data_IF_400204074336
#
_entry.id   IF_400204074336
#
_cell.length_a   1.000
_cell.length_b   1.000
_cell.length_c   1.000
_cell.angle_alpha   90.00
_cell.angle_beta   90.00
_cell.angle_gamma   90.00
#
_symmetry.space_group_name_H-M   'P 1'
#
loop_
_entity.id
_entity.type
_entity.pdbx_description
1 polymer ?
#
# COMPACT_ATOMS: atom_id res chain seq x y z
N UNK A 1 25.56 -17.32 8.77
CA UNK A 1 24.25 -17.60 8.83
C UNK A 1 23.36 -16.94 8.22
N UNK A 2 23.42 -17.35 7.08
CA UNK A 2 22.47 -17.02 5.76
C UNK A 2 22.02 -17.96 4.91
N UNK A 3 22.21 -19.39 5.31
CA UNK A 3 21.67 -20.34 4.70
C UNK A 3 20.21 -20.85 4.76
N UNK A 4 20.02 -20.85 6.49
CA UNK A 4 19.31 -21.63 7.28
C UNK A 4 17.96 -21.09 7.02
N UNK A 5 18.01 -19.50 7.11
CA UNK A 5 16.12 -19.02 7.19
C UNK A 5 15.57 -19.34 5.83
N UNK A 6 16.46 -18.77 4.30
CA UNK A 6 15.94 -19.23 3.36
C UNK A 6 15.34 -20.41 2.90
N UNK A 7 16.58 -21.63 3.46
CA UNK A 7 15.81 -22.66 3.35
C UNK A 7 14.36 -22.95 4.20
N UNK A 8 13.99 -22.72 5.49
CA UNK A 8 13.04 -22.58 6.05
C UNK A 8 11.50 -21.62 5.29
N UNK A 9 11.65 -21.27 4.40
CA UNK A 9 11.24 -20.30 4.05
C UNK A 9 10.44 -21.08 2.45
N UNK A 10 11.50 -21.67 1.89
CA UNK A 10 11.35 -21.97 0.96
C UNK A 10 10.45 -23.73 1.30
N UNK A 11 10.85 -24.04 2.04
CA UNK A 11 9.86 -25.32 2.55
C UNK A 11 8.31 -24.63 2.58
N UNK A 12 8.31 -23.74 3.16
CA UNK A 12 6.67 -23.09 3.13
C UNK A 12 5.68 -23.07 1.73
N UNK A 13 6.53 -22.23 1.48
CA UNK A 13 5.85 -21.91 -0.64
C UNK A 13 5.83 -23.37 -0.91
N UNK A 14 6.73 -24.01 -0.91
CA UNK A 14 7.17 -25.38 -1.82
C UNK A 14 6.00 -26.65 -1.14
N UNK A 15 5.88 -26.22 0.14
CA UNK A 15 4.97 -27.42 0.51
C UNK A 15 3.08 -27.07 0.40
N UNK A 16 3.02 -25.86 0.08
CA UNK A 16 1.83 -25.16 0.31
C UNK A 16 1.39 -25.44 -1.66
N UNK A 17 2.79 -25.32 -2.87
CA UNK A 17 2.50 -24.89 -3.97
C UNK A 17 2.66 -26.44 -4.83
N UNK A 18 3.72 -27.34 -4.14
CA UNK A 18 4.63 -28.71 -4.41
C UNK A 18 2.79 -29.22 -4.85
N UNK A 19 2.30 -29.09 -6.07
CA UNK A 19 1.19 -30.20 -6.63
C UNK A 19 2.46 -31.31 -7.01
N UNK A 20 2.21 -32.36 -6.16
CA UNK A 20 2.67 -33.76 -6.63
C UNK A 20 2.31 -33.62 -7.88
N UNK A 21 3.03 -33.93 -9.45
CA UNK A 21 2.24 -35.05 -10.07
C UNK A 21 2.64 -36.35 -9.74
N UNK A 22 1.21 -37.02 -9.63
CA UNK A 22 1.05 -37.96 -9.33
C UNK A 22 1.77 -39.00 -11.44
N UNK A 23 3.17 -39.20 -10.91
CA UNK A 23 3.93 -40.08 -11.51
C UNK A 23 5.17 -39.94 -11.26
N UNK A 24 6.22 -40.30 -10.42
CA UNK A 24 7.37 -41.09 -10.33
C UNK A 24 7.77 -40.71 -9.08
N UNK A 25 7.90 -42.57 -8.63
CA UNK A 25 8.28 -43.08 -7.45
C UNK A 25 10.08 -42.57 -6.77
N UNK A 26 10.43 -42.71 -5.81
CA UNK A 26 11.88 -42.94 -5.41
C UNK A 26 12.85 -42.30 -5.09
N UNK A 27 12.98 -41.09 -4.86
CA UNK A 27 14.38 -41.04 -4.31
C UNK A 27 14.54 -41.12 -2.90
N UNK A 28 15.17 -42.41 -2.68
CA UNK A 28 15.60 -42.24 -1.16
C UNK A 28 17.00 -41.38 -0.93
N UNK A 29 16.94 -40.57 0.16
CA UNK A 29 18.24 -39.96 0.43
C UNK A 29 18.67 -40.32 1.78
N UNK A 30 19.57 -41.39 1.55
CA UNK A 30 20.27 -42.51 2.25
C UNK A 30 21.74 -41.26 2.01
N UNK A 31 22.54 -40.54 3.55
CA UNK A 31 23.91 -40.99 3.57
C UNK A 31 24.50 -39.60 3.55
N UNK A 32 24.78 -38.10 4.52
CA UNK A 32 25.80 -37.92 4.78
C UNK A 32 25.81 -37.41 6.39
N UNK A 33 25.67 -38.49 7.18
CA UNK A 33 26.23 -38.17 8.47
C UNK A 33 27.88 -37.40 8.17
N UNK A 34 28.40 -36.92 9.14
CA UNK A 34 28.10 -35.97 10.45
C UNK A 34 29.26 -35.11 11.19
N UNK A 35 29.26 -34.31 12.01
CA UNK A 35 29.46 -33.59 12.52
C UNK A 35 28.97 -33.18 13.61
N UNK A 36 28.82 -33.14 15.11
CA UNK A 36 28.67 -32.84 16.11
C UNK A 36 28.96 -31.93 16.83
N UNK A 37 29.13 -30.72 17.22
CA UNK A 37 29.59 -30.26 18.71
C UNK A 37 28.42 -29.55 19.48
N UNK A 38 28.28 -29.91 20.54
CA UNK A 38 27.22 -29.27 21.22
C UNK A 38 27.69 -28.04 22.55
N UNK A 39 26.57 -27.95 23.03
CA UNK A 39 26.83 -27.04 24.66
C UNK A 39 26.40 -25.24 24.16
N UNK A 40 25.98 -24.68 25.89
CA UNK A 40 24.30 -24.88 25.96
C UNK A 40 24.21 -23.55 26.21
N UNK A 41 22.91 -23.46 26.61
CA UNK A 41 22.27 -22.32 28.00
C UNK A 41 22.23 -21.19 28.15
N UNK A 42 20.93 -20.56 28.21
CA UNK A 42 20.21 -19.92 29.26
C UNK A 42 19.84 -18.68 29.04
N UNK A 43 18.72 -18.47 29.67
CA UNK A 43 18.24 -17.12 30.37
C UNK A 43 16.59 -16.53 29.23
N UNK A 44 15.55 -17.05 29.95
CA UNK A 44 14.67 -17.12 31.35
C UNK A 44 14.13 -15.37 31.19
N UNK A 45 13.14 -15.39 31.14
CA UNK A 45 11.93 -14.35 31.61
C UNK A 45 12.08 -12.87 31.81
N UNK A 46 11.04 -12.42 30.74
CA UNK A 46 10.40 -11.63 31.98
C UNK A 46 8.73 -10.82 31.03
N UNK A 47 7.84 -11.43 31.79
CA UNK A 47 6.55 -10.57 31.21
C UNK A 47 5.76 -9.68 32.46
N UNK A 48 5.21 -8.95 32.99
CA UNK A 48 4.03 -8.24 33.60
C UNK A 48 3.21 -7.18 33.10
N UNK A 49 2.13 -7.54 33.25
CA UNK A 49 0.45 -6.90 33.64
C UNK A 49 0.65 -6.39 34.39
N UNK A 50 0.32 -5.26 34.57
CA UNK A 50 -1.01 -4.52 35.44
C UNK A 50 -2.35 -3.61 35.23
N UNK A 51 -2.78 -4.43 36.06
CA UNK A 51 -4.12 -3.66 35.80
C UNK A 51 -4.63 -3.09 37.20
N UNK A 52 -5.81 -2.12 37.73
CA UNK A 52 -6.22 -1.63 38.61
C UNK A 52 -6.93 -1.02 38.33
N UNK A 53 -8.47 -0.34 38.04
CA UNK A 53 -9.63 -0.37 39.01
C UNK A 53 -9.34 0.95 40.24
N UNK A 54 -10.39 1.80 39.67
CA UNK A 54 -11.42 2.11 40.75
C UNK A 54 -11.37 3.48 41.40
N UNK A 55 -12.36 4.47 41.06
CA UNK A 55 -13.84 4.16 41.35
C UNK A 55 -14.38 5.52 41.80
N UNK A 56 -15.52 5.91 41.32
CA UNK A 56 -16.18 7.10 41.76
C UNK A 56 -16.68 8.30 42.57
N UNK A 57 -17.05 9.27 42.70
CA UNK A 57 -17.91 9.55 42.77
C UNK A 57 -18.75 11.17 42.40
N UNK A 58 -19.81 11.49 41.70
CA UNK A 58 -21.07 11.73 42.17
C UNK A 58 -21.36 13.43 42.64
N UNK A 59 -22.49 14.52 42.30
CA UNK A 59 -23.44 15.44 42.93
C UNK A 59 -22.90 16.88 41.51
N UNK A 60 -24.29 17.15 41.11
CA UNK A 60 -26.10 17.30 41.22
C UNK A 60 -25.97 18.57 41.82
N UNK A 61 -26.30 19.79 41.43
CA UNK A 61 -28.02 20.80 41.12
C UNK A 61 -27.59 22.01 41.24
N UNK A 62 -29.08 22.19 39.99
CA UNK A 62 -29.16 23.73 39.67
C UNK A 62 -30.37 23.63 41.27
N UNK A 63 -31.33 25.21 41.01
CA UNK A 63 -31.67 25.99 40.67
C UNK A 63 -32.07 26.75 41.04
N UNK A 64 -33.09 27.98 40.86
CA UNK A 64 -33.79 29.17 39.87
C UNK A 64 -34.30 30.44 39.89
N UNK A 65 -34.89 31.11 38.76
CA UNK A 65 -35.52 32.17 39.52
C UNK A 65 -35.12 33.99 38.52
N UNK A 66 -35.64 34.45 37.87
CA UNK A 66 -37.33 34.57 37.58
C UNK A 66 -37.56 36.19 38.25
N UNK A 67 -37.42 37.00 36.62
CA UNK A 67 -39.35 38.13 36.90
C UNK A 67 -38.71 39.39 35.63
N UNK A 68 -39.68 39.28 34.75
CA UNK A 68 -40.15 40.89 33.82
C UNK A 68 -40.27 42.11 34.80
N UNK A 69 -41.01 43.19 34.25
CA UNK A 69 -40.70 43.77 33.12
C UNK A 69 -40.95 45.47 33.21
N UNK A 70 -40.24 46.70 32.31
CA UNK A 70 -41.36 47.66 32.07
C UNK A 70 -41.31 48.35 30.55
N UNK A 71 -42.11 49.70 30.66
CA UNK A 71 -42.82 50.18 29.41
C UNK A 71 -42.03 51.77 29.75
N UNK A 72 -42.37 52.42 28.49
CA UNK A 72 -42.53 53.53 27.73
C UNK A 72 -40.89 54.22 27.98
N UNK A 73 -40.69 55.19 26.96
CA UNK A 73 -41.66 56.13 25.82
C UNK A 73 -40.50 56.47 24.57
N UNK A 74 -41.42 57.20 23.48
CA UNK A 74 -40.96 57.99 22.46
C UNK A 74 -40.40 59.15 22.58
N UNK A 75 -40.21 60.22 21.56
CA UNK A 75 -39.21 60.20 20.26
C UNK A 75 -38.22 61.28 20.08
N UNK A 76 -37.76 61.16 18.74
CA UNK A 76 -36.77 61.79 18.08
C UNK A 76 -35.22 62.41 18.25
N UNK A 77 -34.62 62.28 16.56
CA UNK A 77 -33.79 62.95 16.50
C UNK A 77 -32.35 62.39 15.97
N UNK A 78 -32.08 61.72 15.61
CA UNK A 78 -30.70 62.02 14.12
C UNK A 78 -29.69 61.98 14.60
N UNK A 79 -28.74 61.45 13.69
CA UNK A 79 -27.61 61.20 13.50
C UNK A 79 -26.30 60.44 13.93
N UNK A 80 -26.07 59.12 13.98
CA UNK A 80 -24.66 58.24 13.52
C UNK A 80 -25.18 56.81 12.95
N UNK A 81 -24.92 56.78 11.86
CA UNK A 81 -25.00 55.97 10.73
C UNK A 81 -24.68 55.88 9.81
N UNK A 82 -23.28 56.38 9.21
CA UNK A 82 -22.73 56.34 8.18
C UNK A 82 -21.37 55.51 8.30
N UNK A 83 -20.57 55.22 9.29
CA UNK A 83 -18.96 54.21 9.55
C UNK A 83 -19.47 52.71 9.47
N UNK A 84 -20.84 51.88 9.46
CA UNK A 84 -20.51 50.92 9.76
C UNK A 84 -20.69 49.87 8.25
N UNK A 85 -21.42 50.70 7.00
CA UNK A 85 -21.42 50.02 5.75
C UNK A 85 -19.95 50.28 5.11
N UNK A 86 -19.16 50.78 5.45
CA UNK A 86 -17.83 51.03 4.55
C UNK A 86 -16.92 50.19 4.77
N UNK A 87 -17.04 49.54 5.87
CA UNK A 87 -16.02 48.77 6.94
C UNK A 87 -16.22 47.09 6.12
N UNK A 88 -17.48 47.13 5.83
CA UNK A 88 -17.66 45.37 5.50
C UNK A 88 -17.74 45.88 4.04
N UNK A 89 -18.20 47.01 3.21
CA UNK A 89 -17.61 47.07 1.62
C UNK A 89 -16.14 47.09 1.21
N UNK A 90 -15.68 47.74 2.04
CA UNK A 90 -14.04 47.46 2.11
C UNK A 90 -13.52 46.17 1.99
N UNK A 91 -13.91 45.74 3.26
CA UNK A 91 -13.71 44.27 3.53
C UNK A 91 -13.96 43.47 2.51
N UNK A 92 -14.90 43.28 1.62
CA UNK A 92 -15.14 42.64 0.43
C UNK A 92 -14.62 42.87 -0.40
N UNK A 93 -14.63 44.15 -0.87
CA UNK A 93 -13.51 44.79 -2.09
C UNK A 93 -11.64 44.58 -1.97
N UNK A 94 -11.84 44.90 -1.18
CA UNK A 94 -9.84 44.02 -0.69
C UNK A 94 -9.49 42.09 -0.45
N UNK A 95 -11.22 41.40 -0.30
CA UNK A 95 -10.91 40.37 -0.02
C UNK A 95 -11.56 39.77 -1.74
N UNK A 96 -12.44 40.48 -2.87
CA UNK A 96 -12.07 40.21 -4.00
C UNK A 96 -10.76 40.23 -4.75
N UNK A 97 -10.23 41.92 -4.48
CA UNK A 97 -9.20 42.05 -5.25
C UNK A 97 -8.11 41.02 -4.41
N UNK A 98 -7.76 40.78 -3.64
CA UNK A 98 -6.91 39.52 -2.98
C UNK A 98 -7.21 38.54 -3.72
N UNK A 99 -8.44 37.62 -3.83
CA UNK A 99 -8.98 36.65 -4.82
C UNK A 99 -7.99 36.76 -6.34
N UNK A 100 -8.71 37.74 -6.91
CA UNK A 100 -7.72 38.33 -7.87
C UNK A 100 -6.93 38.00 -8.32
N UNK A 101 -5.85 38.60 -7.64
CA UNK A 101 -4.08 38.32 -7.37
C UNK A 101 -4.15 37.04 -7.18
N UNK A 102 -4.31 36.18 -7.04
CA UNK A 102 -4.29 34.81 -6.25
C UNK A 102 -4.81 34.23 -7.67
N UNK A 103 -5.74 34.27 -8.21
CA UNK A 103 -6.22 33.51 -9.53
C UNK A 103 -5.12 33.87 -11.02
N UNK A 104 -4.88 35.06 -11.09
CA UNK A 104 -3.59 35.47 -11.74
C UNK A 104 -2.24 34.80 -11.54
N UNK A 105 -2.05 34.45 -10.19
CA UNK A 105 -1.15 33.65 -9.56
C UNK A 105 -1.06 32.51 -10.59
N UNK A 106 -2.36 31.92 -10.29
CA UNK A 106 -2.33 30.25 -10.85
C UNK A 106 -2.46 30.50 -12.16
N UNK A 107 -3.42 31.75 -12.93
CA UNK A 107 -2.30 31.89 -14.69
C UNK A 107 -1.54 31.63 -15.24
N UNK A 108 -0.38 32.23 -14.05
CA UNK A 108 1.34 32.77 -14.39
C UNK A 108 2.10 31.30 -14.60
N UNK A 109 1.27 30.26 -13.28
CA UNK A 109 1.60 28.83 -13.39
C UNK A 109 0.59 27.88 -14.26
N UNK A 110 0.25 28.56 -15.29
CA UNK A 110 -0.50 27.55 -16.62
C UNK A 110 -2.04 26.79 -16.02
N UNK A 111 -2.30 27.50 -14.76
CA UNK A 111 -3.78 26.49 -14.91
C UNK A 111 -4.42 27.54 -15.87
N UNK A 112 -5.85 26.91 -16.31
CA UNK A 112 -6.70 27.18 -17.32
C UNK A 112 -7.67 28.15 -16.10
N UNK A 113 -8.57 28.74 -16.39
CA UNK A 113 -9.87 28.73 -15.53
C UNK A 113 -10.42 27.81 -14.58
N UNK A 114 -10.90 26.91 -16.04
CA UNK A 114 -11.53 25.88 -15.34
C UNK A 114 -10.87 24.88 -14.41
N UNK A 115 -9.83 24.67 -14.43
CA UNK A 115 -8.74 23.85 -13.34
C UNK A 115 -9.28 24.97 -12.24
N UNK A 116 -8.74 26.24 -12.18
CA UNK A 116 -8.60 27.07 -10.81
C UNK A 116 -10.32 26.70 -10.43
N UNK A 117 -11.36 26.98 -11.16
CA UNK A 117 -12.77 26.56 -10.56
C UNK A 117 -12.68 25.36 -9.85
N UNK A 118 -12.21 24.24 -10.26
CA UNK A 118 -11.98 23.01 -9.84
C UNK A 118 -11.09 22.51 -8.52
N UNK A 119 -10.31 23.34 -8.59
CA UNK A 119 -9.34 23.43 -7.63
C UNK A 119 -9.36 24.32 -6.07
N UNK A 120 -10.93 25.22 -6.36
CA UNK A 120 -11.12 26.38 -5.69
C UNK A 120 -12.52 25.45 -5.10
N UNK A 121 -13.14 24.21 -5.77
CA UNK A 121 -13.98 23.12 -5.59
C UNK A 121 -13.98 22.20 -4.52
N UNK A 122 -12.62 21.78 -4.35
CA UNK A 122 -11.92 20.45 -3.72
C UNK A 122 -11.76 20.68 -2.43
N UNK A 123 -11.40 21.85 -1.86
CA UNK A 123 -11.67 22.48 -0.09
C UNK A 123 -11.98 23.93 -0.40
N UNK A 124 -13.13 24.50 -0.25
CA UNK A 124 -14.05 25.59 -0.64
C UNK A 124 -13.41 26.53 0.94
N UNK A 125 -13.42 26.08 2.11
CA UNK A 125 -12.79 26.69 3.04
C UNK A 125 -11.68 26.40 3.61
N UNK A 126 -10.50 27.09 2.42
CA UNK A 126 -9.26 26.85 2.45
C UNK A 126 -8.93 28.04 2.39
N UNK A 127 -8.00 28.72 2.90
CA UNK A 127 -7.29 30.10 1.88
C UNK A 127 -6.50 30.10 0.76
N UNK A 128 -7.21 31.06 -0.32
CA UNK A 128 -6.59 31.25 -1.56
C UNK A 128 -5.18 31.23 -1.40
N UNK A 129 -4.68 31.95 -0.34
CA UNK A 129 -3.01 32.03 -0.46
C UNK A 129 -2.13 30.42 0.57
N UNK A 130 -3.14 29.87 1.08
CA UNK A 130 -2.33 28.42 1.42
C UNK A 130 -2.50 27.81 0.55
N UNK A 131 -3.41 27.76 -0.38
CA UNK A 131 -3.71 27.18 -2.20
C UNK A 131 -2.67 27.04 -2.70
N UNK A 132 -2.18 28.49 -2.85
CA UNK A 132 -1.44 28.89 -4.28
C UNK A 132 0.10 28.56 -3.53
N UNK A 133 0.31 28.09 -1.81
CA UNK A 133 1.61 28.34 -1.39
C UNK A 133 2.15 26.22 -1.93
N UNK A 134 0.95 25.85 -1.14
CA UNK A 134 0.94 24.24 -1.73
C UNK A 134 0.91 23.95 -3.08
N UNK A 135 0.49 24.62 -4.19
CA UNK A 135 0.15 24.38 -5.22
C UNK A 135 1.64 24.44 -6.13
N UNK A 136 2.49 25.60 -5.69
CA UNK A 136 3.54 26.15 -6.17
C UNK A 136 4.22 25.03 -5.25
N UNK A 137 4.62 24.58 -4.28
CA UNK A 137 5.70 23.64 -3.80
C UNK A 137 5.31 22.59 -5.03
N UNK A 138 3.82 21.79 -5.03
CA UNK A 138 3.85 20.54 -5.68
C UNK A 138 3.91 20.75 -7.55
N UNK A 139 4.28 22.53 -7.96
CA UNK A 139 4.88 22.40 -9.01
C UNK A 139 6.42 22.25 -9.49
N UNK A 140 7.30 23.15 -8.14
CA UNK A 140 8.45 22.76 -7.50
C UNK A 140 8.78 20.89 -7.50
N UNK A 141 8.42 20.60 -7.70
CA UNK A 141 7.71 19.23 -7.20
C UNK A 141 8.45 18.27 -8.51
N UNK A 142 7.82 19.32 -10.00
CA UNK A 142 7.90 18.75 -11.20
C UNK A 142 6.15 17.78 -11.58
N UNK A 143 5.19 18.21 -10.85
CA UNK A 143 4.03 17.75 -11.18
C UNK A 143 3.28 18.92 -12.30
N UNK A 144 2.82 18.15 -13.13
CA UNK A 144 1.86 19.37 -13.94
C UNK A 144 0.68 19.72 -13.52
N UNK A 145 0.11 20.48 -13.86
CA UNK A 145 -1.16 21.62 -13.61
C UNK A 145 -2.43 20.40 -13.45
N UNK A 146 -2.13 19.41 -14.51
CA UNK A 146 -3.38 18.88 -14.36
C UNK A 146 -3.13 17.44 -13.67
N UNK A 147 -1.52 17.12 -13.09
CA UNK A 147 -1.67 15.88 -12.31
C UNK A 147 -1.90 16.95 -10.98
N UNK A 148 -1.63 17.71 -10.73
CA UNK A 148 -1.95 18.54 -9.33
C UNK A 148 -2.96 18.29 -9.15
N UNK A 149 -3.83 18.78 -9.85
CA UNK A 149 -5.80 18.45 -9.35
C UNK A 149 -6.35 17.05 -9.23
N UNK A 150 -5.89 16.11 -10.10
CA UNK A 150 -6.02 14.85 -9.99
C UNK A 150 -5.55 14.01 -8.31
N UNK A 151 -4.46 14.88 -8.23
CA UNK A 151 -3.79 14.49 -7.03
C UNK A 151 -4.39 15.01 -5.46
N UNK A 152 -4.76 15.84 -5.74
CA UNK A 152 -5.45 16.82 -4.76
C UNK A 152 -7.06 16.52 -4.47
N UNK A 153 -7.93 16.14 -5.54
CA UNK A 153 -8.55 15.45 -5.74
C UNK A 153 -8.84 13.93 -4.71
N UNK A 154 -7.88 13.30 -4.67
CA UNK A 154 -7.53 11.91 -4.24
C UNK A 154 -7.47 11.93 -2.71
N UNK A 155 -6.30 13.38 -2.34
CA UNK A 155 -5.89 13.29 -1.22
C UNK A 155 -6.09 14.62 -0.66
N UNK A 156 -6.87 15.19 -0.42
CA UNK A 156 -7.19 16.42 -0.11
C UNK A 156 -6.35 17.15 1.47
N UNK A 157 -6.13 15.85 1.46
CA UNK A 157 -4.74 16.38 3.02
C UNK A 157 -3.79 16.88 2.68
N UNK A 158 -3.49 16.86 1.81
CA UNK A 158 -2.24 17.64 0.61
C UNK A 158 -2.37 18.96 1.01
N UNK A 159 -3.56 19.83 0.96
CA UNK A 159 -3.83 20.98 0.67
C UNK A 159 -3.40 22.06 2.60
N UNK A 160 -3.99 20.59 3.55
CA UNK A 160 -3.52 21.29 5.17
C UNK A 160 -2.00 20.88 5.45
N UNK A 161 -1.50 20.61 4.16
CA UNK A 161 0.01 20.36 4.70
C UNK A 161 1.00 21.83 4.62
N UNK A 162 1.82 22.30 5.72
CA UNK A 162 2.46 23.73 5.71
C UNK A 162 3.03 23.56 4.22
N UNK A 163 3.98 24.61 3.62
CA UNK A 163 4.59 24.54 2.22
C UNK A 163 6.04 23.78 2.83
N UNK A 164 6.28 24.22 3.34
CA UNK A 164 7.79 23.84 4.44
C UNK A 164 7.71 22.04 4.34
N UNK A 165 6.54 21.77 5.12
CA UNK A 165 6.39 20.30 5.31
C UNK A 165 6.42 19.04 3.78
N UNK A 166 6.18 20.17 2.97
CA UNK A 166 5.76 19.52 1.15
C UNK A 166 7.68 19.62 0.92
N UNK A 167 8.42 20.51 1.10
CA UNK A 167 9.51 20.50 0.52
C UNK A 167 10.49 19.30 0.93
N UNK A 168 10.00 19.35 2.79
CA UNK A 168 10.82 18.45 3.21
C UNK A 168 10.86 17.14 2.72
N UNK A 169 9.62 16.77 2.34
CA UNK A 169 9.06 15.42 2.08
C UNK A 169 9.47 15.24 0.41
N UNK A 170 9.39 16.54 -0.44
CA UNK A 170 10.26 16.43 -1.79
C UNK A 170 11.55 16.09 -1.27
N UNK A 171 12.33 16.97 -0.60
CA UNK A 171 13.72 16.76 -0.63
C UNK A 171 13.92 14.68 -0.19
N UNK A 172 13.25 14.29 0.74
CA UNK A 172 12.97 12.93 0.96
C UNK A 172 13.00 11.87 -0.20
N UNK A 173 11.70 11.97 -1.10
CA UNK A 173 11.43 11.58 -2.66
C UNK A 173 12.80 11.42 -3.52
N UNK A 174 13.38 12.71 -3.57
CA UNK A 174 14.32 13.15 -4.52
C UNK A 174 15.86 12.25 -4.25
N UNK A 175 15.73 11.85 -2.61
CA UNK A 175 16.97 11.03 -2.21
C UNK A 175 16.89 9.51 -2.30
N UNK A 176 15.08 9.23 -2.60
CA UNK A 176 14.97 7.38 -2.70
C UNK A 176 15.62 7.36 -4.70
N UNK A 177 15.75 7.96 -5.70
CA UNK A 177 15.87 8.08 -6.92
C UNK A 177 14.60 8.19 -7.45
N UNK A 178 13.77 8.72 -6.96
CA UNK A 178 12.24 9.24 -8.07
C UNK A 178 13.06 9.69 -9.11
N UNK A 179 13.48 9.60 -10.16
CA UNK A 179 13.88 10.41 -11.53
C UNK A 179 13.00 11.19 -11.71
N UNK A 180 13.58 12.63 -12.43
CA UNK A 180 12.43 13.56 -12.69
C UNK A 180 11.44 12.87 -14.47
N UNK A 181 10.16 13.16 -13.48
CA UNK A 181 8.71 12.91 -14.44
C UNK A 181 8.29 11.42 -13.77
N UNK A 182 9.06 11.06 -12.91
CA UNK A 182 9.01 9.05 -12.56
C UNK A 182 7.79 9.34 -11.04
N UNK A 183 8.34 10.93 -10.26
CA UNK A 183 7.36 11.43 -9.49
C UNK A 183 5.59 11.50 -9.47
N UNK A 184 5.57 11.80 -10.76
CA UNK A 184 4.35 12.36 -11.15
C UNK A 184 3.39 11.17 -11.49
N UNK A 185 3.95 10.02 -12.18
CA UNK A 185 3.05 8.82 -12.00
C UNK A 185 2.98 8.14 -10.75
N UNK A 186 3.41 8.27 -9.82
CA UNK A 186 3.46 7.90 -8.39
C UNK A 186 2.94 9.12 -7.82
N UNK A 187 2.76 9.95 -7.59
CA UNK A 187 1.43 10.69 -7.04
C UNK A 187 0.32 10.99 -7.40
N UNK A 188 -0.19 10.83 -8.90
CA UNK A 188 -1.30 10.76 -9.21
C UNK A 188 -1.74 9.28 -8.63
N UNK A 189 -0.73 8.10 -8.48
CA UNK A 189 -1.56 6.35 -9.14
C UNK A 189 -1.75 6.41 -6.93
N UNK A 190 -0.79 6.78 -6.14
CA UNK A 190 -0.50 6.93 -4.89
C UNK A 190 -0.21 8.58 -4.03
N UNK A 191 -1.04 8.70 -3.86
CA UNK A 191 -1.04 10.45 -3.51
C UNK A 191 -0.23 10.31 -1.68
N UNK A 192 -0.86 9.39 -1.08
CA UNK A 192 0.09 9.06 0.38
C UNK A 192 1.06 8.81 0.30
N UNK A 193 2.16 9.35 -0.97
CA UNK A 193 3.69 8.92 -0.85
C UNK A 193 4.11 10.21 -0.18
N UNK A 194 3.08 11.59 0.11
CA UNK A 194 3.20 12.41 0.36
C UNK A 194 3.44 12.78 1.94
N UNK A 195 2.41 11.65 2.29
CA UNK A 195 1.50 11.64 4.16
C UNK A 195 2.50 10.44 4.46
N UNK A 196 2.90 9.49 4.18
CA UNK A 196 3.09 7.80 4.37
C UNK A 196 4.55 8.24 5.41
N UNK A 197 4.47 7.15 6.68
CA UNK A 197 5.96 7.39 7.38
C UNK A 197 7.15 7.24 6.66
N UNK A 198 7.65 7.92 6.69
CA UNK A 198 9.39 7.88 6.32
C UNK A 198 9.79 6.10 6.85
N UNK A 199 9.98 5.69 7.58
CA UNK A 199 10.19 4.57 8.49
C UNK A 199 9.70 3.33 7.30
N UNK A 200 8.33 3.63 6.91
CA UNK A 200 7.67 2.42 5.93
C UNK A 200 8.71 2.35 4.37
N UNK A 201 8.79 3.77 3.89
CA UNK A 201 9.19 3.80 2.68
C UNK A 201 11.03 3.14 2.85
N UNK A 202 11.99 3.40 3.80
CA UNK A 202 13.07 2.93 4.40
C UNK A 202 12.52 1.00 4.81
N UNK A 203 11.61 0.89 5.38
CA UNK A 203 11.41 -1.03 5.86
C UNK A 203 11.15 -1.87 4.25
N UNK A 204 10.23 -1.12 3.10
CA UNK A 204 10.53 -1.25 2.03
C UNK A 204 11.61 -1.19 1.05
N UNK A 205 12.37 -0.37 1.48
CA UNK A 205 13.62 -0.56 0.36
C UNK A 205 14.69 -1.54 1.07
N UNK A 206 14.06 -1.66 2.25
CA UNK A 206 14.95 -2.93 2.99
C UNK A 206 14.67 -4.45 2.42
N UNK A 207 13.20 -4.54 2.89
CA UNK A 207 12.96 -5.81 2.44
C UNK A 207 13.14 -6.00 0.70
N UNK A 208 13.00 -5.19 -0.13
CA UNK A 208 12.91 -5.16 -1.48
C UNK A 208 15.11 -5.40 -2.14
N UNK A 209 15.52 -4.81 -1.16
CA UNK A 209 17.14 -4.97 -1.33
C UNK A 209 17.84 -6.09 -0.38
N UNK A 210 17.47 -6.13 0.54
CA UNK A 210 18.41 -7.15 1.53
C UNK A 210 17.90 -8.55 1.49
N UNK A 211 16.16 -8.28 1.33
CA UNK A 211 15.68 -10.05 1.57
C UNK A 211 15.03 -10.51 0.14
N UNK A 212 14.81 -9.53 -1.02
CA UNK A 212 14.51 -10.04 -2.29
C UNK A 212 15.67 -9.60 -3.43
N UNK A 213 16.69 -9.27 -3.07
CA UNK A 213 18.09 -9.28 -3.44
C UNK A 213 17.94 -8.45 -5.09
N UNK A 214 17.23 -7.49 -5.41
CA UNK A 214 16.67 -6.77 -6.13
C UNK A 214 17.61 -5.28 -6.08
N UNK A 215 18.51 -5.02 -7.07
CA UNK A 215 19.20 -3.80 -7.42
C UNK A 215 18.40 -2.41 -6.79
N UNK A 216 19.71 -1.52 -6.48
CA UNK A 216 18.87 0.50 -6.48
C UNK A 216 18.06 0.65 -7.63
N UNK A 217 18.40 0.50 -8.59
CA UNK A 217 17.81 0.46 -10.02
C UNK A 217 16.47 -0.25 -10.11
N UNK A 218 16.44 -1.63 -10.09
CA UNK A 218 15.46 -2.64 -9.65
C UNK A 218 14.59 -2.05 -8.97
N UNK A 219 14.55 -1.83 -7.68
CA UNK A 219 13.76 -0.97 -6.26
C UNK A 219 13.33 0.58 -7.15
N UNK A 220 14.24 1.17 -7.57
CA UNK A 220 13.62 2.77 -7.99
C UNK A 220 12.47 2.68 -9.07
N UNK A 221 12.78 1.42 -9.95
CA UNK A 221 11.79 0.88 -11.36
C UNK A 221 10.25 0.43 -10.54
N UNK A 222 10.33 -0.65 -9.45
CA UNK A 222 9.25 -0.68 -8.77
C UNK A 222 8.20 0.34 -8.52
N UNK A 223 9.05 1.24 -7.33
CA UNK A 223 8.29 2.21 -6.67
C UNK A 223 7.82 3.22 -7.73
N UNK A 224 8.60 3.35 -9.23
CA UNK A 224 7.64 4.18 -10.26
C UNK A 224 6.25 3.40 -11.07
N UNK A 225 6.66 2.04 -11.09
CA UNK A 225 5.62 1.23 -12.06
C UNK A 225 4.62 0.62 -11.25
N UNK A 226 5.11 0.55 -9.88
CA UNK A 226 3.79 -0.18 -8.69
C UNK A 226 3.83 0.59 -7.94
N UNK A 227 3.65 2.10 -7.86
CA UNK A 227 3.58 2.59 -6.03
C UNK A 227 3.06 2.25 -5.45
N UNK A 228 1.34 1.38 -5.64
CA UNK A 228 0.76 0.55 -4.55
C UNK A 228 1.84 -0.13 -3.74
N UNK A 229 3.00 -0.72 -3.66
CA UNK A 229 3.50 -1.66 -2.59
C UNK A 229 4.35 -1.30 -2.15
N UNK A 230 4.07 0.56 -1.65
CA UNK A 230 3.94 1.73 -0.62
C UNK A 230 3.08 1.44 0.35
N UNK A 231 2.01 0.64 0.52
CA UNK A 231 0.74 0.41 0.95
C UNK A 231 0.56 -1.14 1.10
N UNK A 232 1.27 -2.06 0.45
CA UNK A 232 0.77 -3.22 0.83
C UNK A 232 1.95 -3.68 2.12
N UNK A 233 1.49 -4.99 3.02
CA UNK A 233 1.91 -5.27 3.95
C UNK A 233 3.38 -5.86 3.77
N UNK A 234 4.54 -5.60 4.23
CA UNK A 234 5.52 -6.42 4.20
C UNK A 234 5.96 -7.71 3.85
N UNK A 235 5.10 -8.29 4.58
CA UNK A 235 5.15 -9.64 4.84
C UNK A 235 4.28 -10.57 3.78
N UNK A 236 3.02 -10.07 3.66
CA UNK A 236 2.61 -10.14 1.88
C UNK A 236 3.41 -10.34 0.58
N UNK A 237 4.20 -8.83 0.56
CA UNK A 237 4.90 -8.57 -0.67
C UNK A 237 6.28 -8.86 -0.66
N UNK A 238 6.48 -10.07 0.50
CA UNK A 238 7.65 -10.79 0.71
C UNK A 238 6.98 -12.07 -0.26
N UNK A 239 6.23 -12.59 0.43
CA UNK A 239 5.64 -13.92 -0.01
C UNK A 239 5.31 -13.91 -1.43
N UNK A 240 4.82 -12.59 -1.80
CA UNK A 240 4.44 -12.14 -3.65
C UNK A 240 5.35 -12.44 -4.45
N UNK A 241 6.56 -11.88 -3.76
CA UNK A 241 7.93 -12.26 -4.30
C UNK A 241 8.35 -13.55 -4.29
N UNK A 242 8.33 -13.97 -3.35
CA UNK A 242 8.58 -15.75 -3.20
C UNK A 242 7.66 -16.50 -3.86
N UNK A 243 6.73 -16.35 -4.42
CA UNK A 243 5.50 -17.20 -5.20
C UNK A 243 6.25 -16.68 -7.01
N UNK A 244 7.00 -15.66 -7.21
CA UNK A 244 7.40 -15.15 -8.23
C UNK A 244 8.67 -15.98 -8.72
N UNK A 245 9.49 -15.72 -7.62
CA UNK A 245 10.93 -16.15 -7.53
C UNK A 245 11.28 -18.04 -7.59
N UNK A 246 10.60 -18.07 -6.50
CA UNK A 246 10.27 -19.82 -6.29
C UNK A 246 9.51 -20.68 -6.83
N UNK A 247 8.62 -20.22 -6.85
CA UNK A 247 7.17 -20.99 -7.39
C UNK A 247 7.26 -20.60 -9.15
N UNK A 248 7.57 -19.65 -9.21
CA UNK A 248 7.23 -19.72 -10.83
C UNK A 248 8.43 -19.66 -11.70
N UNK A 249 10.07 -19.83 -11.17
CA UNK A 249 10.98 -19.82 -11.78
C UNK A 249 11.74 -18.63 -11.85
N UNK A 250 10.81 -17.31 -11.41
CA UNK A 250 11.18 -16.42 -12.44
C UNK A 250 11.82 -15.18 -11.68
N UNK A 251 13.16 -14.88 -12.75
CA UNK A 251 14.03 -13.92 -12.08
C UNK A 251 13.66 -12.56 -12.01
N UNK A 252 14.63 -11.50 -10.95
CA UNK A 252 14.23 -10.06 -10.56
C UNK A 252 14.17 -9.55 -11.51
N UNK A 253 14.85 -9.56 -12.95
CA UNK A 253 14.79 -8.67 -13.69
C UNK A 253 13.36 -8.42 -14.89
N UNK A 254 12.99 -9.97 -14.71
CA UNK A 254 11.99 -10.35 -15.72
C UNK A 254 10.59 -9.64 -14.44
N UNK A 255 10.45 -9.77 -13.70
CA UNK A 255 9.65 -9.54 -12.66
C UNK A 255 9.32 -7.95 -12.42
N UNK A 256 10.51 -7.29 -12.72
CA UNK A 256 10.73 -5.87 -12.50
C UNK A 256 9.64 -5.17 -13.97
N UNK A 257 10.47 -6.19 -14.95
CA UNK A 257 10.11 -5.56 -16.13
C UNK A 257 8.37 -5.62 -16.87
N UNK A 258 7.99 -7.13 -16.50
CA UNK A 258 6.54 -7.33 -16.13
C UNK A 258 6.01 -6.25 -15.58
N UNK A 259 6.30 -5.59 -14.25
CA UNK A 259 5.52 -4.93 -13.16
C UNK A 259 4.46 -5.99 -12.89
N UNK A 260 5.21 -6.93 -11.95
CA UNK A 260 4.51 -8.00 -11.68
C UNK A 260 3.59 -7.69 -10.23
N UNK A 261 4.41 -6.45 -9.39
CA UNK A 261 3.70 -6.36 -8.02
C UNK A 261 2.46 -5.47 -8.61
N UNK A 262 2.17 -4.83 -9.73
CA UNK A 262 0.95 -4.33 -9.73
C UNK A 262 -0.84 -5.23 -9.98
N UNK A 263 -0.34 -6.34 -9.76
CA UNK A 263 -1.76 -7.05 -9.81
C UNK A 263 -1.44 -7.92 -8.63
N UNK A 264 -2.65 -8.03 -8.17
CA UNK A 264 -2.67 -8.90 -6.50
C UNK A 264 -2.28 -10.68 -6.29
N UNK A 265 -1.81 -10.82 -5.73
CA UNK A 265 -1.45 -12.47 -5.64
C UNK A 265 -1.80 -13.82 -6.21
N UNK A 266 -3.09 -13.09 -5.89
CA UNK A 266 -4.40 -14.01 -5.70
C UNK A 266 -5.06 -14.06 -7.40
N UNK A 267 -5.22 -13.23 -7.75
CA UNK A 267 -4.65 -13.21 -9.30
C UNK A 267 -3.79 -13.55 -10.34
N UNK A 268 -2.47 -13.41 -9.78
CA UNK A 268 -1.25 -14.21 -10.14
C UNK A 268 -1.47 -15.94 -9.87
N UNK A 269 -1.67 -15.92 -9.02
CA UNK A 269 -1.84 -17.75 -8.75
C UNK A 269 -3.47 -17.99 -9.58
N UNK A 270 -4.63 -17.53 -9.42
CA UNK A 270 -5.45 -18.13 -10.40
C UNK A 270 -4.97 -18.08 -11.66
N UNK A 271 -4.21 -17.07 -12.55
CA UNK A 271 -3.95 -17.14 -14.01
C UNK A 271 -2.24 -18.42 -13.75
N UNK A 272 -2.03 -18.45 -13.03
CA UNK A 272 -0.70 -19.38 -13.43
C UNK A 272 -1.04 -20.89 -12.74
N UNK A 273 -2.09 -20.91 -12.01
CA UNK A 273 -2.40 -22.31 -11.74
C UNK A 273 -3.62 -22.84 -12.78
N UNK A 274 -4.01 -22.12 -13.52
CA UNK A 274 -5.42 -22.59 -14.40
C UNK A 274 -4.47 -22.71 -15.55
N UNK A 275 -3.71 -21.82 -16.00
CA UNK A 275 -2.09 -22.14 -17.06
C UNK A 275 -1.86 -23.77 -16.75
N UNK A 276 -1.45 -24.00 -15.76
CA UNK A 276 -0.54 -25.18 -15.30
C UNK A 276 -1.72 -26.43 -15.84
N UNK A 277 -3.13 -26.29 -15.27
CA UNK A 277 -4.06 -27.33 -15.42
C UNK A 277 -4.14 -27.84 -16.32
N UNK A 278 -4.32 -26.51 -17.78
CA UNK A 278 -4.28 -26.53 -19.12
C UNK A 278 -3.46 -27.05 -19.48
N UNK A 279 -2.02 -27.28 -19.21
CA UNK A 279 -0.95 -27.55 -19.80
C UNK A 279 -0.23 -26.48 -20.75
N UNK A 280 -0.54 -25.47 -20.49
CA UNK A 280 0.01 -24.06 -21.12
C UNK A 280 0.61 -23.57 -20.54
N UNK A 281 1.04 -23.72 -19.39
CA UNK A 281 2.28 -23.15 -18.26
C UNK A 281 3.29 -24.40 -17.77
N UNK A 282 4.36 -24.44 -17.62
CA UNK A 282 5.18 -25.11 -16.68
C UNK A 282 6.05 -24.14 -16.11
N UNK A 283 6.35 -24.58 -14.45
CA UNK A 283 7.38 -24.37 -13.89
C UNK A 283 8.48 -24.46 -14.48
N UNK A 284 9.99 -23.20 -14.75
CA UNK A 284 10.93 -23.68 -14.90
C UNK A 284 11.79 -24.94 -13.97
N UNK A 285 12.28 -25.73 -14.58
CA UNK A 285 13.21 -26.86 -14.16
C UNK A 285 14.63 -25.86 -13.53
N UNK A 286 15.56 -26.72 -12.43
CA UNK A 286 16.54 -25.64 -11.87
C UNK A 286 17.58 -25.15 -12.92
N UNK A 287 17.02 -25.34 -14.17
CA UNK A 287 18.42 -24.44 -15.26
C UNK A 287 17.54 -23.52 -16.11
N UNK A 288 16.38 -23.54 -15.54
CA UNK A 288 15.50 -22.19 -16.00
C UNK A 288 14.94 -22.91 -17.44
N UNK A 289 14.38 -24.04 -18.03
CA UNK A 289 13.96 -24.78 -18.90
C UNK A 289 12.44 -25.17 -18.68
N UNK A 290 11.83 -25.38 -19.90
CA UNK A 290 10.06 -25.33 -19.73
C UNK A 290 10.71 -26.33 -20.93
N UNK A 291 9.67 -27.38 -21.25
CA UNK A 291 9.63 -28.62 -22.08
C UNK A 291 8.38 -27.62 -23.31
N UNK A 292 7.48 -27.14 -22.90
CA UNK A 292 6.88 -26.06 -23.94
C UNK A 292 7.14 -24.24 -23.48
N UNK A 293 6.67 -23.93 -24.70
CA UNK A 293 7.19 -22.05 -24.68
C UNK A 293 6.27 -21.45 -23.48
N UNK A 294 6.71 -21.25 -22.36
CA UNK A 294 5.19 -20.26 -21.67
C UNK A 294 5.27 -18.79 -22.42
N UNK A 295 3.95 -18.81 -21.71
CA UNK A 295 3.53 -17.30 -21.67
C UNK A 295 4.65 -16.28 -21.58
N UNK A 296 4.97 -14.94 -21.97
CA UNK A 296 5.69 -14.01 -21.66
C UNK A 296 5.25 -13.52 -20.78
N UNK A 297 5.63 -13.23 -19.31
CA UNK A 297 5.21 -12.65 -18.03
C UNK A 297 4.62 -11.59 -17.78
N UNK A 298 5.24 -10.88 -19.30
CA UNK A 298 4.44 -9.39 -18.99
C UNK A 298 3.15 -9.29 -19.85
N UNK A 299 3.29 -10.24 -20.51
CA UNK A 299 1.02 -10.33 -21.17
C UNK A 299 0.65 -11.03 -20.24
N UNK A 300 0.88 -12.05 -19.21
CA UNK A 300 0.06 -12.77 -18.17
C UNK A 300 -0.24 -11.92 -17.11
N UNK A 301 0.53 -11.31 -16.44
CA UNK A 301 0.63 -9.65 -15.95
C UNK A 301 -0.56 -8.75 -16.27
N UNK A 302 -0.13 -8.36 -17.29
CA UNK A 302 -1.39 -7.11 -17.59
C UNK A 302 -2.37 -7.19 -18.70
N UNK A 303 -2.32 -8.40 -19.09
CA UNK A 303 -3.56 -8.99 -19.46
C UNK A 303 -4.88 -8.40 -19.08
N UNK A 304 -6.03 -8.09 -19.71
CA UNK A 304 -7.20 -8.23 -19.19
C UNK A 304 -8.00 -10.04 -19.24
N UNK A 305 -9.07 -9.69 -18.15
CA UNK A 305 -8.92 -10.94 -17.91
C UNK A 305 -9.54 -11.60 -19.07
N UNK A 306 -10.56 -10.83 -19.85
CA UNK A 306 -10.94 -11.40 -21.36
C UNK A 306 -10.12 -11.92 -22.00
N UNK A 307 -8.83 -10.95 -22.22
CA UNK A 307 -7.91 -11.47 -23.21
C UNK A 307 -6.86 -12.60 -22.75
N UNK A 308 -6.99 -12.92 -21.03
CA UNK A 308 -5.96 -13.55 -20.49
C UNK A 308 -6.95 -15.29 -21.31
N UNK A 309 -8.02 -14.96 -20.31
CA UNK A 309 -9.33 -16.52 -20.75
C UNK A 309 -9.61 -16.54 -22.37
N UNK A 310 -9.15 -16.15 -22.97
CA UNK A 310 -9.83 -16.26 -24.27
C UNK A 310 -8.47 -16.18 -25.33
N UNK A 311 -7.61 -15.86 -24.68
CA UNK A 311 -6.24 -15.41 -26.17
C UNK A 311 -5.52 -16.21 -25.44
N UNK A 312 -4.68 -15.81 -24.18
CA UNK A 312 -4.08 -16.96 -23.58
C UNK A 312 -3.70 -17.86 -23.59
N UNK A 313 -5.35 -18.33 -22.50
CA UNK A 313 -5.43 -19.95 -21.58
C UNK A 313 -6.69 -20.53 -22.76
N UNK A 314 -6.93 -19.43 -23.82
CA UNK A 314 -7.61 -20.69 -25.17
C UNK A 314 -8.97 -21.43 -24.19
N UNK A 315 -9.59 -20.77 -23.41
CA UNK A 315 -10.49 -21.58 -23.01
C UNK A 315 -12.20 -20.07 -22.29
N UNK A 316 -12.83 -20.72 -22.05
CA UNK A 316 -14.20 -19.62 -22.14
C UNK A 316 -14.48 -18.86 -20.63
N UNK A 317 -14.76 -17.66 -20.39
CA UNK A 317 -14.77 -17.44 -19.31
C UNK A 317 -15.33 -17.65 -18.11
N UNK A 318 -16.77 -18.75 -18.24
CA UNK A 318 -17.59 -19.04 -17.02
C UNK A 318 -16.00 -20.43 -16.75
N UNK A 319 -15.95 -21.00 -17.65
CA UNK A 319 -15.04 -22.43 -17.13
C UNK A 319 -13.70 -21.45 -16.18
N UNK A 320 -13.24 -20.67 -16.79
CA UNK A 320 -12.06 -19.20 -15.84
C UNK A 320 -13.29 -18.92 -14.28
N UNK A 321 -13.88 -18.50 -14.38
CA UNK A 321 -15.11 -18.18 -13.08
C UNK A 321 -15.00 -19.22 -12.31
N UNK A 322 -15.46 -20.68 -12.26
CA UNK A 322 -15.77 -21.44 -12.11
C UNK A 322 -14.63 -22.31 -11.26
N UNK A 323 -13.05 -22.13 -11.76
CA UNK A 323 -11.85 -22.25 -12.12
C UNK A 323 -11.79 -21.57 -10.43
N UNK A 324 -11.48 -20.01 -10.75
CA UNK A 324 -11.56 -19.34 -9.37
C UNK A 324 -11.80 -19.83 -7.99
N UNK A 325 -13.35 -20.49 -8.09
CA UNK A 325 -14.00 -20.21 -6.95
C UNK A 325 -13.49 -21.90 -6.04
N UNK A 326 -13.19 -23.00 -7.47
CA UNK A 326 -12.77 -24.42 -6.98
C UNK A 326 -11.60 -23.89 -6.07
N UNK A 327 -10.34 -23.12 -6.75
CA UNK A 327 -9.18 -22.69 -6.44
C UNK A 327 -9.37 -22.09 -4.76
N UNK A 328 -9.82 -20.99 -5.01
CA UNK A 328 -10.27 -20.63 -3.62
C UNK A 328 -10.73 -21.38 -2.14
N UNK A 329 -11.45 -22.12 -2.65
CA UNK A 329 -11.95 -23.10 -1.87
C UNK A 329 -10.83 -24.68 -1.19
N UNK A 330 -10.14 -25.04 -2.15
CA UNK A 330 -8.89 -25.33 -2.17
C UNK A 330 -8.08 -24.93 -1.66
N UNK A 331 -7.34 -23.66 -1.54
CA UNK A 331 -6.53 -22.82 -0.86
C UNK A 331 -7.20 -22.75 0.87
N UNK A 332 -8.18 -22.24 0.78
CA UNK A 332 -9.01 -22.87 2.38
C UNK A 332 -8.59 -23.90 2.95
N UNK A 333 -9.27 -25.34 2.61
CA UNK A 333 -9.05 -26.33 3.16
C UNK A 333 -7.76 -26.16 3.42
N UNK A 334 -6.83 -25.93 2.29
CA UNK A 334 -5.41 -26.68 2.82
C UNK A 334 -5.04 -25.36 3.93
N UNK A 335 -5.46 -24.03 4.52
CA UNK A 335 -5.17 -23.39 5.37
C UNK A 335 -5.68 -24.11 6.46
N UNK A 336 -6.60 -24.45 6.88
CA UNK A 336 -7.29 -25.15 7.94
C UNK A 336 -6.58 -26.31 8.52
N UNK A 337 -5.77 -27.34 7.15
CA UNK A 337 -5.36 -28.85 7.57
C UNK A 337 -3.59 -28.82 7.91
N UNK A 338 -3.71 -26.99 7.37
CA UNK A 338 -2.39 -26.77 7.94
C UNK A 338 -2.20 -26.14 8.91
N UNK A 339 -3.17 -25.50 9.98
CA UNK A 339 -3.46 -25.04 11.19
C UNK A 339 -3.78 -26.13 12.31
N UNK A 340 -4.59 -27.57 11.86
CA UNK A 340 -4.54 -28.39 12.72
C UNK A 340 -3.66 -29.19 12.90
N UNK A 341 -2.67 -29.52 11.70
CA UNK A 341 -0.82 -29.86 11.95
C UNK A 341 0.39 -29.71 12.83
N UNK A 342 0.16 -28.04 13.05
CA UNK A 342 1.07 -27.16 13.75
C UNK A 342 0.47 -27.57 15.04
N UNK A 343 -1.12 -27.14 15.63
CA UNK A 343 -1.40 -27.17 16.96
C UNK A 343 -1.13 -28.79 17.75
N UNK A 344 -1.24 -30.09 16.74
CA UNK A 344 -1.00 -31.19 16.88
C UNK A 344 0.75 -31.77 17.39
N UNK A 345 1.38 -30.50 17.16
CA UNK A 345 3.17 -30.65 17.00
C UNK A 345 3.60 -30.45 18.75
N UNK A 346 2.83 -29.59 18.90
CA UNK A 346 2.75 -28.81 20.13
C UNK A 346 2.85 -29.59 21.47
N UNK A 347 1.66 -30.80 20.82
CA UNK A 347 0.92 -31.95 22.10
C UNK A 347 1.73 -33.20 22.15
N UNK A 348 2.60 -33.25 21.37
CA UNK A 348 3.50 -34.54 21.62
C UNK A 348 5.10 -34.06 21.94
N UNK A 349 4.79 -33.86 23.40
CA UNK A 349 6.13 -33.79 24.18
C UNK A 349 5.64 -33.72 25.93
N UNK A 350 5.22 -34.66 25.83
CA UNK A 350 5.34 -35.07 27.51
C UNK A 350 4.76 -36.31 27.58
N UNK A 351 5.28 -37.65 27.36
CA UNK A 351 5.38 -39.36 27.99
C UNK A 351 6.27 -39.94 27.81
N UNK A 352 7.61 -39.42 28.93
CA UNK A 352 8.26 -40.31 29.61
C UNK A 352 8.55 -40.04 30.99
N UNK A 353 7.82 -40.50 31.65
CA UNK A 353 8.55 -41.29 32.90
C UNK A 353 7.87 -42.17 33.31
N UNK A 354 8.90 -43.21 33.68
CA UNK A 354 8.89 -44.12 34.77
C UNK A 354 7.76 -46.07 34.16
N UNK A 355 8.85 -46.97 34.18
CA UNK A 355 8.27 -47.76 34.91
C UNK A 355 10.03 -48.48 35.37
N UNK A 356 9.38 -49.45 36.36
CA UNK A 356 10.07 -49.60 37.73
C UNK A 356 11.35 -50.33 37.79
#
# INVERSE_FOLDING_TARGET
MRGSEVRRLCGQVLRRHSFASLAYQSIHWSSVNSLLVALPSSLQHLGYRFIGTGSQQTGTSLPPGSSKPDSSDGPHKSLETLTSSVEHQRSTDISHLKLGKVADSFLDMGFSHSQIKQLFSVQPRLPSQTRLAVVSELLLLGLSTDSILKVLQKSTELLKMSPKRLKDRADLLRKLNFKEGGLEHVAIHCPSIFTLPQSRIEALKDLLNKKCLFTVEQVSKILQTCPNVLLEEVDDLEYKFQFAYFRMGIKQREIVNAGFFQTSLDEIKNRCIFLERLGRYQTPDKKGQTQIVNPKLKTLIRASETDFVTKIACSSIEEYEVFKKLLACEEEKWNEDGTLKVEHSDMESDEESDTE
#
